data_IF_984798174131
#
_entry.id   IF_984798174131
#
_cell.length_a   1.000
_cell.length_b   1.000
_cell.length_c   1.000
_cell.angle_alpha   90.00
_cell.angle_beta   90.00
_cell.angle_gamma   90.00
#
_symmetry.space_group_name_H-M   'P 1'
#
loop_
_entity.id
_entity.type
_entity.pdbx_description
1 polymer ?
#
# COMPACT_ATOMS: atom_id res chain seq x y z
N UNK A 1 0.74 32.46 -2.05
CA UNK A 1 -0.39 32.28 -3.67
C UNK A 1 -1.15 31.53 -3.08
N UNK A 2 -2.76 31.60 -2.70
CA UNK A 2 -3.88 30.33 -2.45
C UNK A 2 -4.02 30.13 -3.88
N UNK A 3 -3.84 28.49 -4.04
CA UNK A 3 -3.85 28.18 -5.22
C UNK A 3 -5.49 27.75 -5.37
N UNK A 4 -6.22 28.04 -6.50
CA UNK A 4 -7.40 27.92 -6.72
C UNK A 4 -7.78 26.34 -6.61
N UNK A 5 -9.26 25.95 -5.89
CA UNK A 5 -9.56 24.59 -5.55
C UNK A 5 -9.67 23.68 -7.17
N UNK A 6 -8.63 22.29 -6.99
CA UNK A 6 -8.82 21.40 -8.30
C UNK A 6 -10.24 21.28 -8.14
N UNK A 7 -11.17 21.45 -9.58
CA UNK A 7 -12.36 21.48 -10.37
C UNK A 7 -12.55 20.00 -9.78
N UNK A 8 -13.87 19.90 -9.58
CA UNK A 8 -14.22 18.52 -9.34
C UNK A 8 -14.13 17.78 -8.00
N UNK A 9 -13.02 17.91 -6.85
CA UNK A 9 -12.79 17.14 -6.18
C UNK A 9 -13.23 17.87 -4.59
N UNK A 10 -14.06 19.29 -5.06
CA UNK A 10 -15.10 20.16 -3.74
C UNK A 10 -15.54 18.82 -2.77
N UNK A 11 -15.36 18.54 -1.36
CA UNK A 11 -15.60 17.05 -0.64
C UNK A 11 -14.93 16.52 -0.63
N UNK A 12 -14.37 15.72 -1.51
CA UNK A 12 -13.04 14.52 -1.28
C UNK A 12 -12.22 14.92 0.00
N UNK A 13 -11.47 13.98 0.25
CA UNK A 13 -10.82 13.62 1.49
C UNK A 13 -9.29 12.88 1.16
N UNK A 14 -8.19 13.65 1.09
CA UNK A 14 -7.40 12.39 1.62
C UNK A 14 -6.85 12.14 2.88
N UNK A 15 -6.77 10.87 3.13
CA UNK A 15 -6.62 10.17 4.58
C UNK A 15 -4.80 9.62 4.58
N UNK A 16 -3.79 10.04 5.69
CA UNK A 16 -2.68 9.86 5.48
C UNK A 16 -2.11 9.31 6.59
N UNK A 17 -1.80 8.55 6.63
CA UNK A 17 -1.19 7.43 8.50
C UNK A 17 -0.48 8.46 8.66
N UNK A 18 0.28 8.73 10.07
CA UNK A 18 1.72 9.19 10.07
C UNK A 18 2.09 8.13 11.30
N UNK A 19 2.82 6.85 10.62
CA UNK A 19 3.22 5.75 11.72
C UNK A 19 3.62 6.21 13.50
N UNK A 20 5.11 7.15 13.54
CA UNK A 20 5.24 7.71 14.03
C UNK A 20 4.69 8.76 15.46
N UNK A 21 3.73 8.93 14.38
CA UNK A 21 3.11 10.26 14.93
C UNK A 21 1.77 9.32 15.77
N UNK A 22 1.62 8.45 15.71
CA UNK A 22 0.07 7.41 15.66
C UNK A 22 -1.47 8.21 15.39
N UNK A 23 -0.93 8.84 14.25
CA UNK A 23 -2.59 9.14 13.81
C UNK A 23 -2.43 9.16 12.54
N UNK A 24 -4.09 9.34 12.21
CA UNK A 24 -4.39 9.33 10.67
C UNK A 24 -4.53 11.18 10.58
N UNK A 25 -3.97 11.80 8.93
CA UNK A 25 -4.59 12.82 8.76
C UNK A 25 -5.43 12.61 8.03
N UNK A 26 -6.45 13.81 7.98
CA UNK A 26 -7.24 14.21 7.22
C UNK A 26 -6.93 15.10 6.83
N UNK A 27 -7.15 15.23 4.49
CA UNK A 27 -7.13 16.48 4.29
C UNK A 27 -7.62 16.92 2.93
N UNK A 28 -8.54 17.81 2.57
CA UNK A 28 -9.44 18.33 1.83
C UNK A 28 -8.89 17.96 0.85
N UNK A 29 -9.16 17.26 -0.26
CA UNK A 29 -8.42 17.17 -1.60
C UNK A 29 -7.99 17.81 -2.85
N UNK A 30 -9.64 18.89 -2.76
CA UNK A 30 -9.18 20.13 -3.82
C UNK A 30 -8.41 20.96 -3.09
N UNK A 31 -8.18 21.63 -1.78
CA UNK A 31 -7.87 22.81 -1.35
C UNK A 31 -6.37 22.52 -0.82
N UNK A 32 -6.11 21.05 -0.50
CA UNK A 32 -5.02 20.67 0.57
C UNK A 32 -4.80 21.18 1.85
N UNK A 33 -6.10 21.79 2.26
CA UNK A 33 -6.40 22.21 3.45
C UNK A 33 -6.52 20.92 4.82
N UNK A 34 -5.59 20.88 5.42
CA UNK A 34 -5.41 20.48 6.80
C UNK A 34 -7.16 19.68 7.29
N UNK A 35 -7.96 18.91 7.61
CA UNK A 35 -9.17 18.80 8.26
C UNK A 35 -9.13 18.38 9.58
N UNK A 36 -8.10 18.00 10.30
CA UNK A 36 -7.87 17.53 11.64
C UNK A 36 -7.33 15.72 11.47
N UNK A 37 -7.28 15.37 12.39
CA UNK A 37 -6.36 14.19 12.91
C UNK A 37 -7.27 13.15 13.73
N UNK A 38 -6.95 12.32 13.64
CA UNK A 38 -7.36 11.24 14.51
C UNK A 38 -6.24 10.18 15.08
N UNK A 39 -6.01 10.24 16.60
CA UNK A 39 -5.19 9.49 17.54
C UNK A 39 -5.72 8.35 17.27
N UNK A 40 -4.80 7.15 16.74
CA UNK A 40 -5.26 5.64 16.97
C UNK A 40 -4.29 4.90 18.14
N UNK A 41 -4.69 3.95 18.57
CA UNK A 41 -4.23 3.40 20.05
C UNK A 41 -2.45 2.84 19.81
N UNK A 42 -1.89 2.60 18.34
CA UNK A 42 -0.70 2.08 18.39
C UNK A 42 -0.28 2.37 17.14
N UNK A 43 0.76 2.41 16.09
CA UNK A 43 1.20 2.37 15.18
C UNK A 43 0.84 2.20 13.79
N UNK A 44 -0.11 3.52 13.18
CA UNK A 44 -1.03 3.03 12.32
C UNK A 44 -0.23 2.96 10.70
N UNK A 45 -0.50 1.43 10.13
CA UNK A 45 0.18 1.17 8.80
C UNK A 45 -0.16 1.27 7.73
N UNK A 46 -1.50 0.84 7.37
CA UNK A 46 -2.31 0.82 5.85
C UNK A 46 -3.48 1.64 6.35
N UNK A 47 -4.06 2.01 5.15
CA UNK A 47 -5.60 2.56 4.95
C UNK A 47 -6.63 1.73 3.70
N UNK A 48 -7.99 1.19 4.13
CA UNK A 48 -8.68 1.17 3.02
C UNK A 48 -9.61 1.64 3.23
N UNK A 49 -10.76 2.41 2.34
CA UNK A 49 -11.40 3.10 2.54
C UNK A 49 -13.00 2.11 1.96
N UNK A 50 -13.75 1.90 2.65
CA UNK A 50 -15.46 1.37 2.16
C UNK A 50 -16.58 2.29 1.76
N UNK A 51 -16.89 2.53 0.54
CA UNK A 51 -17.80 3.53 0.23
C UNK A 51 -19.21 3.07 0.81
N UNK A 52 -19.21 1.67 1.27
CA UNK A 52 -20.82 1.52 1.06
C UNK A 52 -20.90 1.22 2.37
N UNK A 53 -19.90 1.05 3.70
CA UNK A 53 -20.19 1.53 4.80
C UNK A 53 -19.86 3.13 5.50
N UNK A 54 -19.26 3.58 4.66
CA UNK A 54 -18.18 5.33 4.77
C UNK A 54 -17.45 5.04 6.10
N UNK A 55 -16.65 3.83 5.70
CA UNK A 55 -15.62 3.81 7.20
C UNK A 55 -14.20 3.52 6.44
N UNK A 56 -13.15 4.28 7.17
CA UNK A 56 -12.17 3.98 6.92
C UNK A 56 -11.41 2.79 7.70
N UNK A 57 -10.39 1.77 7.46
CA UNK A 57 -10.32 0.62 8.12
C UNK A 57 -8.62 1.10 7.80
N UNK A 58 -7.79 1.04 9.33
CA UNK A 58 -6.73 1.04 9.48
C UNK A 58 -5.93 0.07 10.04
N UNK A 59 -4.97 -0.60 9.59
CA UNK A 59 -3.97 -1.43 10.63
C UNK A 59 -3.24 -1.00 11.39
N UNK A 60 -3.07 -1.55 12.33
CA UNK A 60 -2.09 -1.27 13.38
C UNK A 60 -1.38 -2.52 14.07
N UNK A 61 -0.18 -2.19 13.05
CA UNK A 61 0.55 -3.35 13.02
C UNK A 61 2.17 -3.93 14.30
N UNK A 62 2.30 -2.21 14.75
CA UNK A 62 2.86 -3.00 15.81
C UNK A 62 3.08 -1.61 17.01
N UNK A 63 3.65 -2.38 18.02
CA UNK A 63 3.60 -1.17 19.36
C UNK A 63 4.17 0.06 18.60
N UNK A 64 5.39 0.18 18.49
CA UNK A 64 6.08 1.32 18.05
C UNK A 64 7.63 1.25 16.58
N UNK A 65 7.50 1.83 15.81
CA UNK A 65 9.16 1.98 15.48
C UNK A 65 8.99 1.21 14.18
N UNK A 66 10.09 1.18 13.53
CA UNK A 66 10.29 -0.37 11.82
C UNK A 66 9.88 -1.32 12.11
N UNK A 67 8.93 -2.15 11.50
CA UNK A 67 9.52 -3.68 11.05
C UNK A 67 10.62 -4.50 11.89
N UNK A 68 10.42 -4.96 12.99
CA UNK A 68 11.05 -5.68 13.57
C UNK A 68 12.35 -5.35 14.80
N UNK A 69 12.19 -3.55 14.83
CA UNK A 69 12.75 -3.42 15.73
C UNK A 69 12.61 -2.67 17.25
N UNK A 70 11.19 -2.46 17.30
CA UNK A 70 10.51 -2.28 18.85
C UNK A 70 9.33 -3.21 19.31
N UNK A 71 9.60 -4.48 19.11
CA UNK A 71 9.29 -5.27 20.22
C UNK A 71 7.90 -5.80 20.15
N UNK A 72 7.00 -6.17 19.34
CA UNK A 72 5.81 -5.72 19.73
C UNK A 72 4.93 -6.31 18.62
N UNK A 73 4.45 -7.20 17.95
CA UNK A 73 3.44 -6.96 17.24
C UNK A 73 2.03 -7.09 17.48
N UNK A 74 1.29 -6.16 16.99
CA UNK A 74 0.05 -6.12 17.60
C UNK A 74 -1.29 -6.53 16.87
N UNK A 75 -3.27 -6.79 17.03
CA UNK A 75 -3.72 -7.71 16.63
C UNK A 75 -4.85 -7.15 16.20
N UNK A 76 -4.66 -5.54 15.81
CA UNK A 76 -5.59 -4.98 16.11
C UNK A 76 -6.18 -4.39 14.74
N UNK A 77 -7.19 -3.75 14.39
CA UNK A 77 -7.74 -2.37 13.03
C UNK A 77 -8.55 -1.56 13.73
N UNK A 78 -8.43 0.00 13.38
CA UNK A 78 -8.92 1.19 14.05
C UNK A 78 -9.72 1.30 12.66
N UNK A 79 -11.20 1.05 13.21
CA UNK A 79 -12.58 1.39 12.39
C UNK A 79 -12.57 2.99 12.06
N UNK A 80 -12.44 3.67 11.21
CA UNK A 80 -12.45 5.24 11.50
C UNK A 80 -14.07 5.72 10.78
N UNK A 81 -14.37 6.51 11.22
CA UNK A 81 -16.08 7.43 10.50
C UNK A 81 -14.89 8.76 10.52
N UNK A 82 -14.59 8.56 8.78
CA UNK A 82 -14.06 9.90 8.48
C UNK A 82 -14.71 11.29 8.42
N UNK A 83 -16.00 11.14 8.47
CA UNK A 83 -16.62 12.75 8.41
C UNK A 83 -16.66 13.09 9.85
N UNK A 84 -17.13 12.24 11.08
CA UNK A 84 -17.05 12.76 12.09
C UNK A 84 -15.46 12.73 12.47
N UNK A 85 -14.62 12.65 12.03
CA UNK A 85 -13.32 12.03 12.41
C UNK A 85 -13.14 11.47 13.97
N UNK A 86 -13.31 9.91 13.85
CA UNK A 86 -13.36 9.26 15.18
C UNK A 86 -13.29 7.79 14.96
N UNK A 87 -12.90 7.29 15.62
CA UNK A 87 -12.66 5.53 15.77
C UNK A 87 -13.50 5.77 16.57
N UNK A 88 -14.71 4.42 15.72
CA UNK A 88 -16.31 4.19 15.93
C UNK A 88 -15.70 2.73 16.38
N UNK A 89 -14.92 2.05 16.17
CA UNK A 89 -14.53 0.16 16.81
C UNK A 89 -13.04 0.57 16.38
N UNK A 90 -12.43 -0.72 17.34
CA UNK A 90 -10.94 -1.38 17.30
C UNK A 90 -11.71 -2.79 17.34
N UNK A 91 -11.23 -3.38 16.40
CA UNK A 91 -11.29 -5.05 15.64
C UNK A 91 -10.23 -5.35 16.14
N UNK A 92 -10.14 -6.40 17.25
CA UNK A 92 -9.42 -7.65 17.37
C UNK A 92 -9.31 -8.50 16.48
N UNK A 93 -7.99 -9.26 16.02
CA UNK A 93 -7.85 -10.24 15.58
C UNK A 93 -6.84 -11.06 15.68
N UNK A 94 -6.67 -11.03 17.49
CA UNK A 94 -5.84 -12.13 17.73
C UNK A 94 -6.58 -13.61 17.66
N UNK A 95 -5.79 -14.51 17.11
CA UNK A 95 -4.46 -14.84 17.38
C UNK A 95 -3.83 -14.50 16.50
N UNK A 96 -4.00 -13.69 15.64
CA UNK A 96 -3.36 -13.29 14.47
C UNK A 96 -2.53 -12.30 14.58
N UNK A 97 -1.78 -11.77 14.11
CA UNK A 97 -0.42 -10.98 14.33
C UNK A 97 -0.28 -10.06 13.19
N UNK A 98 0.16 -8.43 13.30
CA UNK A 98 0.51 -8.13 12.80
C UNK A 98 0.34 -7.61 11.35
N UNK A 99 -1.43 -6.96 11.22
CA UNK A 99 -1.92 -6.73 10.55
C UNK A 99 -1.34 -5.66 9.22
N UNK A 100 -1.03 -5.59 8.17
CA UNK A 100 -0.68 -4.82 6.76
C UNK A 100 -1.61 -4.66 5.68
N UNK A 101 -1.43 -4.96 4.71
CA UNK A 101 -1.83 -4.60 3.84
C UNK A 101 -3.33 -4.86 3.73
N UNK A 102 -4.54 -4.31 3.46
CA UNK A 102 -5.76 -4.04 2.67
C UNK A 102 -6.17 -4.46 1.90
N UNK A 103 -7.35 -4.75 1.41
CA UNK A 103 -8.43 -5.55 0.01
C UNK A 103 -9.46 -5.58 0.47
N UNK A 104 -10.53 -4.66 -0.42
CA UNK A 104 -11.51 -4.29 0.00
C UNK A 104 -12.58 -5.05 -1.27
N UNK A 105 -13.45 -6.04 -1.00
CA UNK A 105 -14.51 -6.53 -1.66
C UNK A 105 -15.56 -5.68 -1.54
N UNK A 106 -16.33 -4.64 -2.23
CA UNK A 106 -17.26 -3.92 -1.47
C UNK A 106 -18.73 -4.43 -1.94
N UNK A 107 -18.71 -5.55 -3.16
CA UNK A 107 -19.69 -6.45 -3.62
C UNK A 107 -20.00 -7.62 -2.74
N UNK A 108 -19.48 -8.22 -2.08
CA UNK A 108 -19.11 -9.26 -1.71
C UNK A 108 -19.27 -8.81 0.52
N UNK A 109 -19.11 -7.17 0.53
CA UNK A 109 -18.96 -7.19 2.12
C UNK A 109 -17.93 -7.72 2.40
N UNK A 110 -16.46 -7.69 2.04
CA UNK A 110 -15.40 -8.48 2.56
C UNK A 110 -14.08 -7.50 2.67
N UNK A 111 -13.60 -7.48 3.71
CA UNK A 111 -12.14 -6.78 3.71
C UNK A 111 -11.42 -8.02 3.84
N UNK A 112 -10.21 -8.02 3.47
CA UNK A 112 -9.00 -8.95 3.22
C UNK A 112 -8.24 -8.41 4.33
N UNK A 113 -7.51 -8.74 5.13
CA UNK A 113 -6.55 -8.28 5.81
C UNK A 113 -5.20 -9.38 5.75
N UNK A 114 -3.48 -9.25 5.39
CA UNK A 114 -2.35 -9.78 5.60
C UNK A 114 -2.27 -9.76 6.90
N UNK A 115 -1.84 -11.20 7.39
CA UNK A 115 -1.10 -11.19 8.50
C UNK A 115 -0.15 -11.92 8.65
N UNK A 116 1.16 -11.22 9.47
CA UNK A 116 2.32 -12.35 9.56
C UNK A 116 2.55 -13.78 10.38
N UNK A 117 3.14 -14.48 10.56
CA UNK A 117 3.04 -16.03 10.90
C UNK A 117 3.21 -15.88 12.58
N UNK A 118 2.63 -17.39 13.38
CA UNK A 118 3.34 -16.90 14.49
C UNK A 118 4.15 -18.29 14.39
N UNK A 119 4.00 -18.71 15.74
CA UNK A 119 5.21 -19.74 15.69
C UNK A 119 4.50 -21.39 15.15
N UNK A 120 3.41 -21.31 15.60
CA UNK A 120 2.47 -22.26 14.94
C UNK A 120 1.70 -22.71 13.82
N UNK A 121 1.97 -21.44 12.79
CA UNK A 121 1.07 -21.86 11.68
C UNK A 121 2.10 -19.90 10.78
N UNK A 122 1.94 -20.55 8.87
CA UNK A 122 2.40 -19.41 8.46
C UNK A 122 1.75 -18.00 8.14
N UNK A 123 2.06 -17.05 7.69
CA UNK A 123 1.24 -15.93 7.69
C UNK A 123 0.50 -16.09 6.92
N UNK A 124 -0.72 -15.23 6.57
CA UNK A 124 -2.25 -15.60 6.21
C UNK A 124 -2.94 -14.14 5.84
N UNK A 125 -4.30 -14.52 5.49
CA UNK A 125 -5.10 -13.51 5.13
C UNK A 125 -6.72 -13.60 5.76
N UNK A 126 -6.65 -12.87 6.62
CA UNK A 126 -7.87 -12.85 7.37
C UNK A 126 -8.99 -12.15 6.55
N UNK A 127 -10.40 -13.00 7.08
CA UNK A 127 -11.26 -12.74 5.49
C UNK A 127 -12.49 -12.03 6.86
N UNK A 128 -12.59 -10.46 7.09
CA UNK A 128 -13.53 -9.69 7.50
C UNK A 128 -14.79 -9.74 7.23
N UNK A 129 -15.91 -9.88 7.61
CA UNK A 129 -17.16 -9.40 7.33
C UNK A 129 -17.34 -8.08 7.26
N UNK A 130 -17.80 -6.74 6.34
CA UNK A 130 -17.22 -5.46 6.63
C UNK A 130 -19.00 -4.84 7.20
N UNK A 131 -19.99 -5.57 7.25
CA UNK A 131 -20.85 -5.50 8.10
C UNK A 131 -21.50 -5.24 10.11
N UNK A 132 -20.57 -6.64 10.01
CA UNK A 132 -20.48 -7.03 11.50
C UNK A 132 -18.98 -6.43 11.95
N UNK A 133 -18.03 -6.52 11.07
CA UNK A 133 -16.51 -5.87 11.69
C UNK A 133 -16.37 -7.45 12.08
N UNK A 134 -16.46 -8.55 11.81
CA UNK A 134 -16.21 -9.51 12.67
C UNK A 134 -15.53 -10.57 11.72
N UNK A 135 -13.94 -11.04 12.00
CA UNK A 135 -13.20 -11.89 10.91
C UNK A 135 -14.49 -13.75 10.97
N UNK A 136 -14.42 -13.71 9.83
CA UNK A 136 -15.40 -14.69 9.34
C UNK A 136 -14.36 -15.97 8.42
N UNK A 137 -13.01 -15.96 8.09
CA UNK A 137 -12.20 -16.38 8.08
C UNK A 137 -10.77 -16.19 7.64
N UNK A 138 -10.15 -17.38 7.54
CA UNK A 138 -8.23 -17.32 7.17
C UNK A 138 -8.09 -17.67 5.90
N UNK A 139 -7.59 -17.68 5.07
CA UNK A 139 -6.42 -18.16 4.29
C UNK A 139 -4.86 -17.89 4.58
N UNK A 140 -4.32 -19.61 4.29
CA UNK A 140 -3.15 -19.66 5.00
C UNK A 140 -1.86 -19.03 3.53
N UNK A 141 -1.12 -18.38 3.44
CA UNK A 141 -0.27 -18.00 2.18
C UNK A 141 0.68 -18.86 2.00
N UNK A 142 1.09 -19.94 2.68
CA UNK A 142 2.76 -20.74 3.13
C UNK A 142 4.01 -19.27 3.46
N UNK A 143 4.15 -18.28 3.65
CA UNK A 143 4.91 -17.66 4.23
C UNK A 143 5.14 -16.87 5.12
N UNK A 144 6.44 -16.18 5.62
CA UNK A 144 6.13 -15.84 7.32
C UNK A 144 5.45 -14.49 7.31
N UNK A 145 5.38 -13.64 6.14
CA UNK A 145 5.17 -12.18 6.10
C UNK A 145 4.57 -12.00 5.09
N UNK A 146 3.04 -11.87 4.41
CA UNK A 146 2.21 -11.43 3.42
C UNK A 146 2.24 -9.93 4.08
N UNK A 147 2.66 -9.41 3.05
CA UNK A 147 3.15 -8.00 3.20
C UNK A 147 1.43 -7.23 2.57
N UNK A 148 1.60 -7.01 1.18
CA UNK A 148 0.54 -6.05 0.51
C UNK A 148 -0.18 -7.22 0.55
N UNK A 149 -2.11 -7.14 0.12
CA UNK A 149 -2.60 -7.94 -0.39
C UNK A 149 -3.69 -7.09 -1.47
N UNK A 150 -4.09 -7.95 -2.83
CA UNK A 150 -4.46 -7.36 -3.67
C UNK A 150 -5.47 -8.56 -3.84
N UNK A 151 -6.73 -7.93 -5.32
CA UNK A 151 -7.82 -9.05 -5.36
C UNK A 151 -8.36 -8.23 -7.00
N UNK A 152 -8.51 -9.63 -7.69
CA UNK A 152 -9.25 -9.39 -9.00
C UNK A 152 -10.25 -8.50 -8.91
N UNK A 153 -11.18 -7.84 -10.13
CA UNK A 153 -11.55 -7.46 -10.20
C UNK A 153 -12.89 -8.62 -9.76
N UNK A 154 -13.28 -9.50 -10.12
CA UNK A 154 -14.20 -10.47 -9.86
C UNK A 154 -14.63 -10.75 -8.40
N UNK A 155 -13.30 -10.35 -7.33
CA UNK A 155 -13.49 -11.03 -6.19
C UNK A 155 -12.76 -12.42 -5.87
N UNK A 156 -12.75 -13.06 -6.78
CA UNK A 156 -12.09 -14.80 -6.58
C UNK A 156 -11.12 -14.93 -6.43
N UNK A 157 -10.16 -14.07 -7.09
CA UNK A 157 -8.43 -14.35 -6.86
C UNK A 157 -7.82 -13.50 -6.07
N UNK A 158 -7.21 -13.83 -4.90
CA UNK A 158 -6.12 -12.62 -4.17
C UNK A 158 -4.40 -13.00 -4.35
N UNK A 159 -4.11 -11.88 -4.56
CA UNK A 159 -2.19 -12.26 -4.51
C UNK A 159 -1.49 -11.55 -2.82
N UNK A 160 -0.60 -12.05 -2.36
CA UNK A 160 -0.50 -11.37 -1.32
C UNK A 160 1.17 -11.58 -1.91
N UNK A 161 2.16 -10.82 -1.70
CA UNK A 161 3.45 -10.17 -1.89
C UNK A 161 3.88 -10.29 -0.45
N UNK A 162 5.47 -11.57 -0.47
CA UNK A 162 5.59 -11.75 0.54
C UNK A 162 7.28 -11.34 0.94
N UNK A 163 7.76 -10.00 1.74
CA UNK A 163 8.69 -9.85 1.63
C UNK A 163 9.81 -10.55 1.67
N UNK A 164 9.70 -11.46 2.59
CA UNK A 164 10.99 -12.82 3.11
C UNK A 164 10.57 -14.39 2.44
N UNK A 165 9.78 -13.92 1.34
CA UNK A 165 10.14 -15.65 0.85
C UNK A 165 9.62 -15.12 -0.84
N UNK A 166 10.60 -16.62 -1.34
CA UNK A 166 10.59 -16.19 -3.18
C UNK A 166 10.03 -15.94 -3.70
N UNK A 167 8.62 -16.37 -3.57
CA UNK A 167 7.65 -15.89 -4.76
C UNK A 167 6.07 -15.07 -3.75
N UNK A 168 5.32 -14.71 -4.35
CA UNK A 168 3.69 -14.41 -4.21
C UNK A 168 3.09 -15.51 -4.27
N UNK A 169 2.02 -15.00 -3.24
CA UNK A 169 0.74 -16.37 -2.91
C UNK A 169 -0.08 -15.92 -3.82
N UNK A 170 -0.74 -17.06 -4.29
CA UNK A 170 -2.00 -17.05 -5.22
C UNK A 170 -2.91 -17.75 -4.33
N UNK A 171 -4.19 -17.10 -4.36
CA UNK A 171 -4.89 -17.56 -3.73
C UNK A 171 -6.88 -17.73 -4.16
N UNK A 172 -7.59 -18.56 -3.85
CA UNK A 172 -8.70 -18.42 -4.58
C UNK A 172 -9.51 -17.90 -3.41
N UNK A 173 -10.56 -16.83 -3.38
CA UNK A 173 -11.19 -16.57 -2.31
C UNK A 173 -12.25 -17.12 -2.28
N UNK A 174 -13.10 -18.09 -2.78
CA UNK A 174 -14.13 -18.82 -2.77
C UNK A 174 -13.54 -19.96 -1.99
N UNK A 175 -12.84 -20.45 -2.29
CA UNK A 175 -12.62 -21.78 -1.17
C UNK A 175 -11.89 -21.51 -0.36
N UNK A 176 -11.32 -20.29 -0.33
CA UNK A 176 -10.26 -19.77 0.80
C UNK A 176 -8.79 -20.53 0.87
N UNK A 177 -8.32 -20.93 -0.37
CA UNK A 177 -7.21 -21.47 -0.20
C UNK A 177 -6.08 -21.31 -1.09
N UNK A 178 -4.77 -21.36 -0.44
CA UNK A 178 -3.52 -21.50 -1.36
C UNK A 178 -3.58 -22.02 -2.69
N UNK A 179 -3.42 -21.88 -4.00
CA UNK A 179 -3.47 -22.23 -5.37
C UNK A 179 -2.29 -22.46 -6.19
N UNK A 180 -1.28 -21.08 -6.04
CA UNK A 180 -0.32 -21.47 -6.53
C UNK A 180 0.76 -20.53 -6.07
N UNK A 181 2.10 -20.27 -5.96
CA UNK A 181 3.25 -19.87 -5.56
C UNK A 181 4.05 -19.27 -6.88
N UNK A 182 4.06 -17.97 -7.03
CA UNK A 182 4.62 -17.25 -8.10
C UNK A 182 6.05 -16.64 -7.43
N UNK A 183 7.49 -17.03 -8.18
CA UNK A 183 8.62 -16.88 -8.06
C UNK A 183 8.88 -15.48 -8.46
N UNK A 184 8.71 -14.67 -7.21
CA UNK A 184 9.45 -13.48 -7.36
C UNK A 184 10.07 -13.11 -6.01
N UNK A 185 11.25 -13.14 -5.74
CA UNK A 185 11.68 -13.01 -4.32
C UNK A 185 11.45 -11.43 -3.87
N UNK A 186 11.30 -11.64 -2.16
CA UNK A 186 11.39 -10.11 -1.16
C UNK A 186 10.62 -9.46 -2.02
N UNK A 187 9.60 -9.89 -2.90
CA UNK A 187 7.77 -9.11 -3.13
C UNK A 187 7.18 -8.28 -2.11
N UNK A 188 6.78 -6.70 -2.89
CA UNK A 188 6.67 -5.64 -1.91
C UNK A 188 5.07 -5.15 -2.68
N UNK A 189 4.85 -3.87 -2.92
CA UNK A 189 3.77 -3.30 -3.41
C UNK A 189 3.32 -4.17 -4.69
N UNK A 190 1.76 -4.14 -4.87
CA UNK A 190 1.59 -5.03 -5.79
C UNK A 190 -0.24 -4.62 -6.47
N UNK A 191 -0.28 -4.48 -7.78
CA UNK A 191 -1.80 -4.32 -8.09
C UNK A 191 -2.12 -5.26 -9.32
N UNK A 192 -3.37 -5.15 -9.87
CA UNK A 192 -3.75 -6.17 -10.38
C UNK A 192 -4.67 -5.27 -11.61
N UNK A 193 -4.59 -5.80 -12.57
CA UNK A 193 -5.20 -5.00 -14.01
C UNK A 193 -6.74 -5.03 -13.87
N UNK A 194 -7.24 -3.94 -14.58
CA UNK A 194 -8.66 -3.71 -14.42
C UNK A 194 -9.77 -5.24 -15.16
N UNK A 195 -9.13 -5.82 -16.29
CA UNK A 195 -9.40 -7.21 -17.05
C UNK A 195 -9.02 -8.27 -15.83
N UNK A 196 -7.97 -8.17 -15.28
CA UNK A 196 -8.21 -9.29 -14.14
C UNK A 196 -6.50 -10.08 -15.05
N UNK A 197 -6.01 -9.79 -16.19
CA UNK A 197 -5.24 -10.44 -16.75
C UNK A 197 -3.67 -10.85 -16.61
N UNK A 198 -4.04 -9.35 -15.53
CA UNK A 198 -1.96 -9.31 -15.31
C UNK A 198 -1.94 -8.71 -13.90
N UNK A 199 -1.27 -9.46 -12.98
CA UNK A 199 -0.97 -8.64 -11.61
C UNK A 199 0.85 -8.11 -12.20
N UNK A 200 0.57 -6.93 -11.41
CA UNK A 200 1.97 -5.73 -11.11
C UNK A 200 2.59 -6.15 -9.96
N UNK A 201 3.81 -6.40 -9.73
CA UNK A 201 4.48 -7.30 -8.37
C UNK A 201 5.52 -6.26 -8.34
N UNK A 202 6.08 -5.24 -7.48
CA UNK A 202 7.38 -4.52 -6.93
C UNK A 202 8.44 -5.90 -6.80
N UNK A 203 9.60 -5.95 -7.15
CA UNK A 203 10.62 -6.71 -7.28
C UNK A 203 11.93 -6.08 -6.70
N UNK A 204 11.96 -5.57 -5.17
CA UNK A 204 13.05 -4.44 -4.98
C UNK A 204 14.04 -5.32 -4.77
N UNK A 205 14.12 -6.75 -4.20
CA UNK A 205 15.40 -7.03 -4.13
C UNK A 205 15.08 -8.51 -2.85
N UNK A 206 14.99 -10.19 -3.69
CA UNK A 206 14.96 -10.58 -2.40
C UNK A 206 15.76 -10.09 -1.27
N UNK A 207 14.96 -10.65 0.10
CA UNK A 207 15.42 -10.29 1.15
C UNK A 207 16.74 -8.99 1.24
N UNK A 208 16.82 -7.92 1.81
CA UNK A 208 17.33 -7.24 2.02
C UNK A 208 18.96 -7.54 2.16
N UNK A 209 19.37 -8.98 1.95
CA UNK A 209 20.96 -8.75 2.57
C UNK A 209 21.37 -9.84 1.23
N UNK A 210 22.58 -10.10 1.22
CA UNK A 210 23.18 -10.21 -0.01
C UNK A 210 24.40 -9.28 -0.69
N UNK A 211 25.01 -9.36 -1.78
CA UNK A 211 25.72 -8.34 -2.50
C UNK A 211 25.33 -7.41 -3.35
N UNK A 212 25.43 -6.58 -3.96
CA UNK A 212 24.85 -6.07 -5.13
C UNK A 212 24.72 -6.97 -6.56
N UNK A 213 25.74 -8.23 -6.41
CA UNK A 213 26.27 -9.25 -7.99
C UNK A 213 25.44 -9.89 -7.49
N UNK A 214 24.58 -10.38 -6.66
CA UNK A 214 23.74 -11.77 -5.73
C UNK A 214 22.40 -11.24 -6.05
N UNK A 215 22.18 -9.95 -6.23
CA UNK A 215 20.49 -9.49 -6.27
C UNK A 215 20.41 -9.60 -7.39
N UNK A 216 18.45 -9.96 -7.90
CA UNK A 216 18.00 -10.11 -8.73
C UNK A 216 17.82 -8.34 -9.30
N UNK A 217 17.88 -8.07 -10.55
CA UNK A 217 17.49 -7.14 -10.95
C UNK A 217 15.88 -6.49 -10.53
N UNK A 218 16.60 -5.13 -10.08
CA UNK A 218 14.91 -4.66 -9.59
C UNK A 218 14.06 -4.19 -11.00
N UNK A 219 12.55 -3.91 -10.25
CA UNK A 219 11.97 -3.87 -11.58
C UNK A 219 10.20 -4.27 -11.21
N UNK A 220 9.37 -4.25 -11.66
CA UNK A 220 7.83 -4.94 -11.94
C UNK A 220 7.84 -6.31 -12.50
N UNK A 221 7.70 -7.18 -11.85
CA UNK A 221 7.17 -8.69 -12.51
C UNK A 221 6.01 -8.29 -12.68
N UNK A 222 5.49 -8.69 -14.11
CA UNK A 222 4.39 -8.79 -14.93
C UNK A 222 4.20 -10.47 -14.69
N UNK A 223 2.79 -10.72 -14.26
CA UNK A 223 2.43 -12.12 -14.11
C UNK A 223 0.91 -12.45 -14.36
N UNK A 224 1.33 -13.06 -15.57
CA UNK A 224 0.17 -13.62 -16.32
C UNK A 224 -0.64 -13.87 -15.15
N UNK A 225 -2.34 -13.75 -14.73
CA UNK A 225 -3.13 -14.42 -13.83
C UNK A 225 -3.26 -15.98 -14.44
N UNK A 226 -3.60 -16.15 -15.86
CA UNK A 226 -4.16 -17.36 -15.93
C UNK A 226 -2.79 -18.38 -15.86
N UNK A 227 -2.16 -18.07 -16.13
CA UNK A 227 -0.75 -19.35 -16.50
C UNK A 227 -0.34 -19.16 -14.69
N UNK A 228 0.22 -18.05 -14.19
CA UNK A 228 0.63 -17.89 -12.81
C UNK A 228 2.22 -18.00 -13.09
N UNK A 229 2.43 -17.59 -13.93
CA UNK A 229 3.87 -17.20 -14.12
C UNK A 229 4.47 -15.53 -14.77
N UNK A 230 5.77 -15.33 -14.21
CA UNK A 230 6.37 -14.23 -14.89
C UNK A 230 6.44 -14.09 -16.69
N UNK A 231 5.68 -12.77 -17.13
CA UNK A 231 5.65 -12.93 -18.40
C UNK A 231 6.80 -11.53 -19.32
N UNK A 232 6.71 -11.02 -17.72
CA UNK A 232 7.81 -9.66 -18.35
C UNK A 232 8.08 -8.84 -17.01
N UNK A 233 9.40 -8.50 -17.55
CA UNK A 233 9.33 -6.92 -16.04
C UNK A 233 9.63 -5.69 -16.97
N UNK A 234 8.90 -4.83 -15.78
CA UNK A 234 9.36 -3.56 -16.33
C UNK A 234 10.15 -2.75 -15.40
N UNK A 235 11.66 -2.62 -16.13
CA UNK A 235 12.72 -2.25 -15.12
C UNK A 235 12.80 -0.97 -14.66
N UNK A 236 13.19 -0.74 -13.66
CA UNK A 236 13.55 0.33 -12.79
C UNK A 236 14.76 0.90 -12.59
N UNK A 237 14.95 2.09 -11.97
CA UNK A 237 16.62 2.37 -12.44
C UNK A 237 16.98 2.19 -10.46
N UNK A 238 15.84 2.08 -9.81
CA UNK A 238 16.04 2.28 -8.36
C UNK A 238 14.87 1.17 -8.08
N UNK A 239 15.64 0.89 -6.39
CA UNK A 239 14.61 0.27 -5.32
C UNK A 239 12.81 0.30 -5.63
N UNK A 240 12.13 -0.32 -6.47
CA UNK A 240 10.83 -0.24 -6.74
C UNK A 240 10.23 -0.71 -4.99
N UNK A 241 9.58 -0.03 -4.37
CA UNK A 241 8.65 -0.42 -3.13
C UNK A 241 7.15 -0.37 -3.48
N UNK A 242 6.50 0.50 -3.86
CA UNK A 242 5.01 0.84 -3.90
C UNK A 242 4.84 0.62 -5.58
N UNK A 243 3.57 -0.01 -6.01
CA UNK A 243 3.29 -0.22 -6.93
C UNK A 243 1.69 0.46 -6.73
N UNK A 244 0.55 0.97 -7.84
CA UNK A 244 -0.13 1.58 -7.79
C UNK A 244 -1.14 1.56 -9.11
N UNK A 245 -2.42 1.11 -9.53
CA UNK A 245 -2.45 0.70 -11.10
C UNK A 245 -3.65 2.09 -10.90
N UNK A 246 -3.67 3.02 -11.20
CA UNK A 246 -5.10 4.07 -11.76
C UNK A 246 -5.85 3.66 -12.46
N UNK A 247 -7.06 4.21 -12.56
CA UNK A 247 -8.31 3.44 -13.50
C UNK A 247 -8.27 3.85 -14.63
N UNK A 248 -7.27 5.08 -15.19
CA UNK A 248 -6.81 5.20 -16.82
C UNK A 248 -5.88 4.05 -17.21
N UNK A 249 -5.21 2.98 -16.36
CA UNK A 249 -4.09 2.46 -16.75
C UNK A 249 -2.71 2.84 -16.68
N UNK A 250 -2.41 3.69 -16.08
CA UNK A 250 -1.24 4.14 -15.83
C UNK A 250 -1.03 3.56 -14.20
N UNK A 251 0.14 2.42 -14.79
CA UNK A 251 1.20 1.82 -13.33
C UNK A 251 2.59 2.78 -12.68
N UNK A 252 1.85 3.27 -11.76
CA UNK A 252 2.99 4.07 -10.65
C UNK A 252 3.82 3.19 -10.07
N UNK A 253 5.28 4.21 -10.16
CA UNK A 253 5.96 2.79 -9.09
C UNK A 253 6.53 3.66 -8.63
N UNK A 254 6.43 3.79 -7.52
CA UNK A 254 7.82 4.79 -6.14
C UNK A 254 9.30 3.76 -5.73
N UNK A 255 9.80 4.47 -6.37
CA UNK A 255 11.24 4.05 -6.36
C UNK A 255 11.98 4.80 -5.02
N UNK A 256 12.64 3.83 -4.35
CA UNK A 256 13.59 4.60 -3.45
C UNK A 256 15.22 4.62 -3.49
N UNK A 257 15.22 5.86 -3.44
CA UNK A 257 17.01 5.94 -3.72
C UNK A 257 17.62 6.02 -2.40
N UNK A 258 19.02 5.55 -2.89
CA UNK A 258 20.13 5.52 -2.16
C UNK A 258 21.26 6.31 -2.16
N UNK A 259 21.15 7.70 -0.89
CA UNK A 259 22.53 8.57 -1.11
C UNK A 259 24.19 7.46 -1.77
N UNK A 260 24.94 8.26 -2.37
CA UNK A 260 26.08 7.54 -2.92
C UNK A 260 26.73 6.82 -1.58
N UNK A 261 27.03 7.81 -0.66
CA UNK A 261 27.81 7.63 0.63
C UNK A 261 26.58 6.88 1.56
N UNK A 262 25.53 6.66 1.36
CA UNK A 262 25.05 5.08 2.35
C UNK A 262 26.05 3.97 2.44
N UNK A 263 25.93 4.20 3.93
CA UNK A 263 26.76 2.28 4.34
C UNK A 263 25.81 1.88 4.47
N UNK A 264 24.44 2.06 4.49
CA UNK A 264 22.90 1.11 5.13
C UNK A 264 22.30 1.35 4.04
N UNK A 265 21.10 0.41 4.25
CA UNK A 265 19.70 0.43 3.89
C UNK A 265 18.59 1.61 4.38
N UNK A 266 18.85 1.44 5.74
CA UNK A 266 18.35 2.83 6.49
C UNK A 266 19.10 3.99 6.69
N UNK A 267 20.67 4.11 5.84
CA UNK A 267 21.35 4.73 5.73
C UNK A 267 21.18 6.02 5.28
N UNK A 268 21.25 7.17 4.73
CA UNK A 268 20.91 8.11 3.90
C UNK A 268 20.13 7.86 2.83
N UNK A 269 18.87 8.45 2.20
CA UNK A 269 18.55 8.29 1.11
C UNK A 269 18.24 10.07 0.91
N UNK A 270 18.32 9.94 -1.02
CA UNK A 270 17.99 10.64 -2.02
C UNK A 270 16.54 10.96 -1.88
N UNK A 271 16.22 11.91 -2.44
CA UNK A 271 15.08 12.10 -3.25
C UNK A 271 14.47 11.18 -4.18
N UNK A 272 13.76 10.44 -3.86
CA UNK A 272 12.67 9.42 -4.44
C UNK A 272 12.44 9.44 -6.07
N UNK A 273 12.05 8.82 -6.29
CA UNK A 273 11.19 8.83 -8.18
C UNK A 273 9.80 8.24 -8.00
N UNK A 274 9.07 8.88 -8.36
CA UNK A 274 7.92 8.28 -8.92
C UNK A 274 7.98 8.33 -10.57
N UNK A 275 8.12 6.71 -11.27
CA UNK A 275 8.27 6.05 -12.65
C UNK A 275 6.64 6.01 -13.02
N UNK A 276 5.81 6.39 -13.78
CA UNK A 276 4.62 6.01 -14.48
C UNK A 276 4.98 5.28 -15.62
N UNK A 277 4.28 3.94 -15.86
CA UNK A 277 4.09 3.70 -17.26
C UNK A 277 2.75 3.17 -17.31
N UNK A 278 2.54 2.98 -18.63
CA UNK A 278 1.18 2.73 -19.37
C UNK A 278 1.24 0.79 -19.04
N UNK A 279 0.07 0.54 -18.66
CA UNK A 279 0.24 -1.42 -18.03
C UNK A 279 0.04 -1.90 -19.48
N UNK A 280 -1.03 -1.38 -20.07
CA UNK A 280 -1.15 -1.99 -21.75
C UNK A 280 0.05 -2.06 -22.44
N UNK A 281 0.31 -1.12 -22.51
CA UNK A 281 1.75 -1.24 -23.50
C UNK A 281 2.91 -1.52 -22.79
N UNK A 282 3.38 -1.61 -21.62
CA UNK A 282 4.55 -1.84 -20.52
C UNK A 282 5.51 -0.56 -20.74
N UNK A 283 5.17 -0.07 -21.70
CA UNK A 283 6.08 1.36 -22.12
C UNK A 283 6.16 2.53 -20.90
N UNK A 284 7.27 3.01 -20.33
CA UNK A 284 7.60 4.00 -19.30
C UNK A 284 7.38 5.31 -20.58
N UNK A 285 5.76 6.24 -19.55
CA UNK A 285 5.70 7.56 -20.09
C UNK A 285 6.44 8.80 -19.62
N UNK A 286 7.16 8.76 -18.38
CA UNK A 286 7.64 9.19 -17.77
C UNK A 286 8.19 9.26 -16.20
N UNK A 287 9.24 10.23 -15.41
CA UNK A 287 9.25 10.24 -14.68
C UNK A 287 9.60 11.42 -13.78
N UNK A 288 9.47 11.32 -12.24
CA UNK A 288 9.72 12.78 -11.65
C UNK A 288 10.10 12.36 -10.34
N UNK A 289 10.65 13.64 -9.81
CA UNK A 289 11.43 13.33 -8.15
C UNK A 289 10.33 14.01 -7.26
N UNK A 290 10.10 12.71 -6.35
CA UNK A 290 9.43 13.06 -4.77
C UNK A 290 10.35 12.81 -3.85
N UNK A 291 9.75 13.11 -2.54
CA UNK A 291 10.06 12.94 -1.58
C UNK A 291 11.24 11.63 -1.41
N UNK A 292 11.69 11.89 0.31
CA UNK A 292 12.90 10.76 0.51
C UNK A 292 11.51 9.26 1.00
N UNK A 293 12.25 8.76 0.52
CA UNK A 293 11.76 6.81 0.74
C UNK A 293 9.95 7.03 -0.06
N UNK A 294 9.48 6.80 -0.97
CA UNK A 294 8.09 6.15 -1.58
C UNK A 294 8.09 5.32 -1.05
N UNK A 295 6.80 4.92 -0.22
CA UNK A 295 6.45 3.53 0.31
C UNK A 295 4.97 2.97 0.02
N UNK A 296 3.96 4.51 -0.23
CA UNK A 296 2.75 4.13 -0.77
C UNK A 296 1.99 5.27 -1.59
N UNK A 297 1.26 4.61 -2.80
CA UNK A 297 0.77 5.59 -3.71
C UNK A 297 -0.38 5.21 -3.50
N UNK A 298 -1.22 6.17 -3.97
CA UNK A 298 -2.91 5.85 -4.33
C UNK A 298 -2.94 7.04 -5.13
N UNK A 299 -4.21 7.06 -6.10
CA UNK A 299 -4.81 7.76 -7.24
C UNK A 299 -6.34 8.65 -6.79
N UNK A 300 -6.66 9.58 -7.58
CA UNK A 300 -7.29 10.07 -7.51
C UNK A 300 -8.88 9.39 -8.16
N UNK A 301 -10.08 8.99 -8.24
CA UNK A 301 -11.13 8.31 -8.85
C UNK A 301 -10.74 7.97 -10.32
N UNK A 302 -10.48 9.35 -11.13
CA UNK A 302 -10.47 9.61 -12.28
C UNK A 302 -8.86 9.33 -12.72
N UNK A 303 -8.40 9.27 -11.96
CA UNK A 303 -6.56 8.01 -12.13
C UNK A 303 -5.63 9.42 -12.85
N UNK A 304 -6.48 10.73 -12.22
CA UNK A 304 -5.50 12.26 -13.12
C UNK A 304 -4.61 12.31 -12.07
N UNK A 305 -4.95 12.44 -10.69
CA UNK A 305 -3.49 12.80 -9.62
C UNK A 305 -2.92 11.60 -8.95
N UNK A 306 -2.31 11.84 -8.80
CA UNK A 306 -1.19 10.57 -7.70
C UNK A 306 -1.10 11.34 -6.45
N UNK A 307 -1.04 10.60 -5.43
CA UNK A 307 -0.50 11.11 -4.42
C UNK A 307 0.33 9.54 -3.42
N UNK A 308 1.86 10.49 -3.39
CA UNK A 308 2.95 9.79 -3.26
C UNK A 308 3.31 10.17 -1.85
N UNK A 309 3.60 8.95 -0.89
CA UNK A 309 3.67 8.97 0.54
C UNK A 309 5.23 8.91 0.84
N UNK A 310 5.84 9.48 1.32
CA UNK A 310 7.16 9.34 1.38
C UNK A 310 7.83 9.37 2.82
N UNK A 311 7.92 7.85 3.15
CA UNK A 311 7.41 7.89 4.66
C UNK A 311 8.85 8.40 5.68
N UNK A 312 10.34 8.87 4.86
CA UNK A 312 11.30 9.38 4.89
C UNK A 312 11.58 10.77 5.88
N UNK A 313 10.66 11.11 4.84
CA UNK A 313 10.63 13.11 4.40
C UNK A 313 9.29 13.22 5.45
N UNK A 314 8.41 12.09 5.22
CA UNK A 314 6.92 12.59 6.05
C UNK A 314 6.07 13.58 5.53
N UNK A 315 6.29 12.93 4.25
CA UNK A 315 5.85 14.01 3.04
C UNK A 315 4.96 13.46 2.24
N UNK A 316 3.85 13.91 1.47
CA UNK A 316 2.77 13.46 0.32
C UNK A 316 3.03 14.14 -0.78
N UNK A 317 3.79 13.97 -1.42
CA UNK A 317 3.64 14.36 -2.77
C UNK A 317 2.31 14.63 -3.99
N UNK A 318 1.89 15.78 -4.23
CA UNK A 318 0.65 15.55 -5.25
C UNK A 318 1.06 15.55 -6.38
N UNK A 319 0.70 14.91 -7.70
CA UNK A 319 1.64 14.91 -8.85
C UNK A 319 0.20 14.55 -9.93
N UNK A 320 0.33 15.89 -11.10
CA UNK A 320 -0.84 15.92 -11.96
C UNK A 320 0.30 14.60 -13.06
N UNK A 321 -0.88 13.81 -13.47
CA UNK A 321 -0.22 12.59 -14.16
C UNK A 321 -0.26 12.59 -15.49
N UNK A 322 -1.10 13.49 -15.99
CA UNK A 322 -0.83 13.88 -17.29
C UNK A 322 0.40 14.96 -17.52
N UNK A 323 0.37 15.95 -16.93
CA UNK A 323 1.88 16.42 -17.29
C UNK A 323 3.10 16.33 -16.70
N UNK A 324 2.97 15.58 -15.81
CA UNK A 324 3.92 14.92 -14.57
C UNK A 324 4.83 15.76 -14.13
N UNK A 325 3.84 17.24 -13.35
CA UNK A 325 4.47 17.73 -12.59
C UNK A 325 4.14 17.54 -10.85
N UNK A 326 4.48 18.02 -10.46
CA UNK A 326 4.23 17.78 -8.74
C UNK A 326 3.53 19.29 -8.61
N UNK A 327 2.33 18.88 -8.35
CA UNK A 327 0.92 20.05 -8.05
C UNK A 327 1.42 20.81 -6.75
N UNK A 328 1.77 20.01 -5.45
CA UNK A 328 1.72 20.34 -4.08
C UNK A 328 2.35 19.38 -3.07
N UNK A 329 2.91 19.55 -2.07
CA UNK A 329 3.37 18.45 -1.16
C UNK A 329 3.06 19.26 0.22
N UNK A 330 1.72 17.92 1.08
CA UNK A 330 1.70 17.90 2.28
C UNK A 330 2.63 17.56 2.88
N UNK A 331 3.37 18.07 4.12
CA UNK A 331 3.70 18.07 5.21
C UNK A 331 2.73 17.03 6.33
N UNK A 332 3.34 16.06 7.05
CA UNK A 332 2.77 14.77 7.96
C UNK A 332 4.15 14.96 8.93
N UNK A 333 2.75 15.74 10.09
CA UNK A 333 3.59 15.48 11.45
C UNK A 333 3.68 14.36 11.89
N UNK A 334 5.08 14.36 12.07
CA UNK A 334 5.93 12.68 13.04
C UNK A 334 6.24 12.86 14.33
N UNK A 335 6.28 12.41 15.24
CA UNK A 335 7.40 11.88 16.40
C UNK A 335 8.64 11.83 16.60
N UNK A 336 9.30 10.59 15.19
CA UNK A 336 10.21 9.94 14.91
C UNK A 336 10.41 9.71 13.53
N UNK A 337 10.88 8.64 13.48
CA UNK A 337 10.88 7.73 12.40
C UNK A 337 9.70 6.42 12.39
N UNK A 338 9.45 5.97 11.57
CA UNK A 338 8.57 6.87 10.59
C UNK A 338 7.60 7.66 10.05
N UNK A 339 7.25 8.32 9.23
CA UNK A 339 6.34 9.22 9.12
C UNK A 339 5.40 9.34 7.91
N UNK A 340 5.29 9.85 6.88
CA UNK A 340 3.83 9.55 6.27
C UNK A 340 3.95 8.25 5.34
N UNK A 341 2.86 7.48 5.27
CA UNK A 341 3.00 6.37 5.20
C UNK A 341 1.52 5.70 4.67
N UNK A 342 0.32 4.77 4.82
CA UNK A 342 -0.61 4.53 4.66
C UNK A 342 -1.55 5.76 3.92
N UNK A 343 -2.12 5.66 2.31
CA UNK A 343 -2.67 6.66 1.87
C UNK A 343 -4.48 5.81 1.82
N UNK A 344 -5.13 6.78 2.06
CA UNK A 344 -6.90 6.26 1.51
C UNK A 344 -7.24 7.45 0.79
N UNK A 345 -8.03 7.77 -0.77
CA UNK A 345 -8.75 8.59 -1.22
C UNK A 345 -10.17 8.49 -0.76
N UNK A 346 -10.91 9.45 -0.19
CA UNK A 346 -12.26 9.27 0.14
C UNK A 346 -12.96 10.43 -0.81
N UNK A 347 -13.90 9.93 -1.65
CA UNK A 347 -14.60 10.55 -2.25
C UNK A 347 -16.18 11.01 -1.84
N UNK A 348 -16.19 12.26 -2.01
CA UNK A 348 -17.34 12.36 -0.96
C UNK A 348 -18.77 11.89 -1.11
N UNK A 349 -19.78 11.54 -0.36
CA UNK A 349 -20.99 11.27 -0.26
C UNK A 349 -21.60 11.61 -2.18
N UNK A 350 -22.33 10.82 -2.43
CA UNK A 350 -23.22 10.67 -3.62
C UNK A 350 -24.40 11.81 -3.89
#
# INVERSE_FOLDING_TARGET
MQQSPRAGREGDVLAVVSQSGPTVSFFDAASDRHLGDVQVPAEPHELCFDPTQRLLWCTLTYHSGYYHVNGGRRTELAVIDPDTRRIVEVVDLAPEHGPHGLALDPVRGRLYVSVESADDRPGGVVVIDTETRRPVGRIDTDAPGPHWFAIDRAGRTGYATNKEAPFVSVVDLDRGALTAKVEVPGSEGLAVSADGAHAFVAAPYGNFSGTAEERPPTGIRVIDTRTAAVVDTLPTEDIVLPVHLTSTGRLLAGEVRMAPDAVSRLGRHAPGRLTVFCADTRKQLGDLEVGLFPLTITSSPDGRLAYVACVVSSTVDIVDLETLERLARLDIAKLGEPGAHGLAYLPRPA
#
